data_IF_921441521965
#
_entry.id   IF_921441521965
#
_cell.length_a   1.000
_cell.length_b   1.000
_cell.length_c   1.000
_cell.angle_alpha   90.00
_cell.angle_beta   90.00
_cell.angle_gamma   90.00
#
_symmetry.space_group_name_H-M   'P 1'
#
loop_
_entity.id
_entity.type
_entity.pdbx_description
1 polymer ?
#
# COMPACT_ATOMS: atom_id res chain seq x y z
N UNK A 1 8.46 -0.91 16.82
CA UNK A 1 7.74 -0.48 15.83
C UNK A 1 6.57 0.45 15.64
N UNK A 2 5.01 -0.64 16.38
CA UNK A 2 4.29 0.52 16.82
C UNK A 2 4.79 2.02 17.43
N UNK A 3 5.69 1.96 18.30
CA UNK A 3 5.66 3.63 18.68
C UNK A 3 6.19 4.37 17.72
N UNK A 4 6.82 3.66 16.40
CA UNK A 4 7.86 4.73 15.08
C UNK A 4 6.54 5.21 14.78
N UNK A 5 5.25 4.03 14.11
CA UNK A 5 4.45 4.75 13.28
C UNK A 5 3.34 5.95 14.35
N UNK A 6 3.62 5.63 15.54
CA UNK A 6 2.75 6.95 16.58
C UNK A 6 3.56 8.09 16.17
N UNK A 7 4.93 7.95 16.42
CA UNK A 7 5.38 9.13 16.14
C UNK A 7 5.47 9.47 14.80
N UNK A 8 5.56 8.44 13.54
CA UNK A 8 5.13 9.02 12.81
C UNK A 8 4.13 10.14 12.34
N UNK A 9 2.91 9.96 12.76
CA UNK A 9 1.83 10.09 12.53
C UNK A 9 1.79 11.62 13.07
N UNK A 10 2.34 11.94 14.20
CA UNK A 10 2.45 13.14 15.12
C UNK A 10 3.59 13.88 14.24
N UNK A 11 4.58 13.71 13.57
CA UNK A 11 5.18 14.12 12.93
C UNK A 11 4.40 14.45 11.30
N UNK A 12 3.71 13.33 10.94
CA UNK A 12 2.89 13.82 9.50
C UNK A 12 1.36 14.83 10.28
N UNK A 13 1.10 15.00 11.15
CA UNK A 13 -0.08 16.13 11.75
C UNK A 13 0.71 17.25 11.92
N UNK A 14 1.58 17.12 12.35
CA UNK A 14 2.26 18.52 13.18
C UNK A 14 3.18 19.61 11.84
N UNK A 15 3.63 18.73 10.61
CA UNK A 15 4.15 19.06 9.82
C UNK A 15 3.42 19.38 8.10
N UNK A 16 2.55 18.26 8.36
CA UNK A 16 1.57 18.51 6.75
C UNK A 16 1.92 19.49 5.69
N UNK A 17 1.98 20.42 6.01
CA UNK A 17 1.75 22.22 5.55
C UNK A 17 3.25 22.46 4.87
N UNK A 18 4.19 21.47 5.44
CA UNK A 18 5.30 21.28 5.32
C UNK A 18 6.09 21.14 4.03
N UNK A 19 6.73 21.49 3.23
CA UNK A 19 7.02 20.67 1.75
C UNK A 19 8.04 19.59 2.41
N UNK A 20 9.16 20.35 3.43
CA UNK A 20 10.11 18.92 3.70
C UNK A 20 9.52 17.85 4.36
N UNK A 21 8.39 17.89 4.72
CA UNK A 21 7.78 16.80 5.11
C UNK A 21 7.29 15.84 4.73
N UNK A 22 6.64 16.13 2.91
CA UNK A 22 6.20 15.83 1.80
C UNK A 22 7.79 15.33 1.11
N UNK A 23 8.49 15.42 0.88
CA UNK A 23 10.08 15.07 0.54
C UNK A 23 10.60 14.05 1.10
N UNK A 24 10.57 14.50 2.66
CA UNK A 24 11.08 13.32 3.31
C UNK A 24 10.80 12.03 2.62
N UNK A 25 9.23 11.70 3.16
CA UNK A 25 8.73 10.23 2.98
C UNK A 25 8.48 10.01 1.63
N UNK A 26 8.99 11.14 0.43
CA UNK A 26 9.11 10.77 -0.98
C UNK A 26 10.37 10.23 -1.36
N UNK A 27 11.25 11.19 -1.07
CA UNK A 27 12.68 10.24 -1.03
C UNK A 27 12.90 8.97 -0.04
N UNK A 28 12.19 8.89 0.96
CA UNK A 28 12.40 7.67 1.45
C UNK A 28 12.34 6.41 0.85
N UNK A 29 10.49 6.51 0.03
CA UNK A 29 9.89 5.60 -1.00
C UNK A 29 10.98 5.49 -2.12
N UNK A 30 11.50 6.55 -2.50
CA UNK A 30 12.33 6.44 -3.87
C UNK A 30 13.18 5.92 -3.76
N UNK A 31 14.19 6.25 -2.73
CA UNK A 31 15.38 5.27 -2.16
C UNK A 31 15.39 3.73 -2.09
N UNK A 32 13.98 3.40 -1.33
CA UNK A 32 13.83 1.96 -1.05
C UNK A 32 12.98 1.25 -2.40
N UNK A 33 12.26 1.87 -3.50
CA UNK A 33 12.05 1.07 -4.24
C UNK A 33 13.26 1.02 -4.97
N UNK A 34 14.13 1.85 -5.42
CA UNK A 34 15.57 1.58 -5.76
C UNK A 34 16.40 0.62 -5.73
N UNK A 35 16.52 0.43 -4.35
CA UNK A 35 16.84 -0.20 -3.04
C UNK A 35 16.20 -1.98 -3.83
N UNK A 36 15.13 -2.27 -3.41
CA UNK A 36 14.03 -3.76 -3.61
C UNK A 36 14.47 -3.70 -5.20
N UNK A 37 14.26 -2.53 -6.20
CA UNK A 37 14.21 -3.36 -7.79
C UNK A 37 15.36 -3.49 -8.42
N UNK A 38 16.50 -2.51 -7.86
CA UNK A 38 17.92 -2.77 -7.86
C UNK A 38 18.37 -4.23 -7.62
N UNK A 39 17.99 -4.60 -6.28
CA UNK A 39 18.89 -5.91 -5.67
C UNK A 39 17.77 -7.17 -6.65
N UNK A 40 16.47 -6.48 -7.07
CA UNK A 40 15.34 -7.58 -8.54
C UNK A 40 16.19 -8.02 -9.34
N UNK A 41 16.59 -6.91 -9.84
CA UNK A 41 17.56 -6.77 -11.12
C UNK A 41 18.94 -7.42 -11.05
N UNK A 42 19.56 -7.50 -10.12
CA UNK A 42 20.99 -7.97 -10.11
C UNK A 42 20.87 -9.18 -9.66
N UNK A 43 19.90 -9.51 -8.61
CA UNK A 43 19.86 -10.98 -8.30
C UNK A 43 18.81 -11.73 -9.31
N UNK A 44 18.39 -11.19 -10.32
CA UNK A 44 17.85 -11.39 -10.57
C UNK A 44 16.43 -12.40 -10.68
N UNK A 45 15.69 -11.99 -9.83
CA UNK A 45 14.77 -12.37 -9.04
C UNK A 45 13.19 -12.65 -10.26
N UNK A 46 13.11 -14.20 -9.97
CA UNK A 46 11.72 -14.51 -11.04
C UNK A 46 10.52 -13.83 -11.01
N UNK A 47 10.22 -12.88 -11.87
CA UNK A 47 8.92 -12.49 -12.67
C UNK A 47 7.87 -12.83 -11.84
N UNK A 48 7.79 -14.09 -10.93
CA UNK A 48 6.35 -14.13 -10.38
C UNK A 48 6.38 -13.90 -8.96
N UNK A 49 7.70 -12.85 -8.60
CA UNK A 49 7.82 -12.47 -7.29
C UNK A 49 8.20 -10.83 -7.66
N UNK A 50 8.79 -10.59 -8.64
CA UNK A 50 9.89 -9.42 -8.82
C UNK A 50 8.66 -8.45 -9.73
N UNK A 51 7.65 -8.29 -9.96
CA UNK A 51 6.98 -7.24 -10.26
C UNK A 51 6.54 -6.48 -9.57
N UNK A 52 5.89 -5.19 -9.56
CA UNK A 52 5.00 -4.03 -8.48
C UNK A 52 3.73 -4.37 -8.20
N UNK A 53 3.10 -5.59 -8.70
CA UNK A 53 1.76 -6.21 -8.57
C UNK A 53 1.24 -6.46 -7.31
N UNK A 54 1.90 -6.50 -6.00
CA UNK A 54 1.21 -6.53 -5.01
C UNK A 54 0.88 -5.23 -4.06
N UNK A 55 -0.31 -5.16 -3.70
CA UNK A 55 -1.36 -4.12 -3.64
C UNK A 55 -0.40 -2.83 -2.51
N UNK A 56 0.64 -3.24 -1.35
CA UNK A 56 1.42 -2.01 -0.83
C UNK A 56 2.61 -1.51 -2.07
N UNK A 57 2.73 -1.90 -2.99
CA UNK A 57 4.20 -1.96 -3.72
C UNK A 57 3.12 -1.28 -5.12
N UNK A 58 1.71 -1.05 -5.39
CA UNK A 58 1.27 -0.89 -6.45
C UNK A 58 0.80 0.69 -5.80
N UNK A 59 0.82 0.74 -4.54
CA UNK A 59 0.15 1.92 -3.42
C UNK A 59 1.46 3.13 -3.53
N UNK A 60 2.59 2.25 -3.66
CA UNK A 60 4.03 3.05 -3.62
C UNK A 60 3.87 3.32 -4.89
N UNK A 61 4.04 3.03 -5.90
CA UNK A 61 4.00 3.10 -7.26
C UNK A 61 3.46 4.87 -7.51
N UNK A 62 1.96 4.48 -6.99
CA UNK A 62 0.90 5.39 -7.09
C UNK A 62 0.95 6.55 -6.60
N UNK A 63 1.40 6.44 -5.52
CA UNK A 63 1.71 7.68 -4.47
C UNK A 63 2.47 8.51 -5.21
N UNK A 64 4.02 7.91 -5.53
CA UNK A 64 4.91 8.74 -6.37
C UNK A 64 4.64 9.29 -8.11
N UNK A 65 3.94 8.61 -8.81
CA UNK A 65 3.63 8.72 -9.67
C UNK A 65 2.32 9.18 -10.78
N UNK A 66 1.50 8.64 -10.42
CA UNK A 66 -0.05 9.65 -10.22
C UNK A 66 -0.09 10.79 -9.51
N UNK A 67 -1.09 11.37 -10.56
CA UNK A 67 -1.32 12.86 -10.25
C UNK A 67 -2.58 12.56 -9.09
N UNK A 68 -3.31 13.67 -8.93
CA UNK A 68 -4.48 13.98 -7.80
C UNK A 68 -5.30 13.93 -8.47
N UNK A 69 -5.91 12.26 -7.94
CA UNK A 69 -7.44 11.71 -9.08
C UNK A 69 -7.82 11.04 -7.96
N UNK A 70 -8.75 10.33 -7.93
CA UNK A 70 -9.78 8.91 -7.67
C UNK A 70 -8.73 8.23 -7.50
N UNK A 71 -8.13 7.72 -8.64
CA UNK A 71 -7.25 6.28 -8.48
C UNK A 71 -5.81 6.66 -7.34
N UNK A 72 -5.52 7.81 -7.57
CA UNK A 72 -4.47 8.14 -6.40
C UNK A 72 -4.97 8.28 -5.35
N UNK A 73 -6.21 8.51 -4.61
CA UNK A 73 -7.09 8.05 -3.61
C UNK A 73 -7.41 7.12 -3.29
N UNK A 74 -7.28 6.45 -3.98
CA UNK A 74 -7.76 4.74 -4.11
C UNK A 74 -6.50 4.02 -3.45
N UNK A 75 -5.40 4.17 -4.27
CA UNK A 75 -3.89 3.95 -3.61
C UNK A 75 -3.63 4.18 -2.34
N UNK A 76 -3.72 5.60 -2.14
CA UNK A 76 -3.55 6.19 -0.97
C UNK A 76 -4.19 5.64 0.34
N UNK A 77 -5.95 5.24 0.20
CA UNK A 77 -6.22 4.65 1.46
C UNK A 77 -5.82 3.28 1.54
N UNK A 78 -5.65 2.40 0.57
CA UNK A 78 -4.74 1.20 0.68
C UNK A 78 -3.51 1.46 0.89
N UNK A 79 -3.00 2.36 0.91
CA UNK A 79 -1.56 2.40 1.53
C UNK A 79 -1.33 2.63 3.02
N UNK A 80 -2.25 3.46 3.28
CA UNK A 80 -2.75 3.90 5.03
C UNK A 80 -2.75 2.29 5.24
N UNK A 81 -3.87 1.38 4.78
CA UNK A 81 -3.91 0.16 5.42
C UNK A 81 -2.85 -1.00 5.44
N UNK A 82 -2.17 -0.98 4.09
CA UNK A 82 -0.97 -1.84 4.03
C UNK A 82 0.21 -1.12 4.93
N UNK A 83 0.52 -0.30 5.42
CA UNK A 83 1.44 0.31 6.20
C UNK A 83 1.02 -0.09 7.55
N UNK A 84 -0.21 0.15 8.01
CA UNK A 84 -0.56 -0.45 9.05
C UNK A 84 -0.60 -1.94 9.19
N UNK A 85 -0.98 -2.51 8.67
CA UNK A 85 -1.12 -4.37 8.35
C UNK A 85 0.19 -4.72 8.58
N UNK A 86 1.02 -4.34 8.00
CA UNK A 86 2.78 -4.66 7.89
C UNK A 86 3.57 -5.10 8.90
N UNK A 87 2.35 -3.74 10.36
CA UNK A 87 3.48 -3.50 11.75
C UNK A 87 2.73 -4.58 12.09
N UNK A 88 1.46 -5.66 12.40
CA UNK A 88 0.54 -6.13 12.51
C UNK A 88 1.23 -7.76 12.46
N UNK A 89 0.84 -7.82 11.58
CA UNK A 89 1.07 -9.25 10.36
C UNK A 89 2.17 -9.15 9.15
N UNK A 90 3.76 -8.76 9.64
CA UNK A 90 4.32 -8.80 8.57
C UNK A 90 4.84 -10.24 8.10
N UNK A 91 4.64 -9.85 6.23
CA UNK A 91 5.14 -11.44 5.78
C UNK A 91 6.50 -10.86 4.92
N UNK A 92 7.70 -11.03 5.39
CA UNK A 92 8.43 -11.03 4.71
C UNK A 92 9.56 -11.97 4.18
N UNK A 93 10.37 -11.51 2.95
CA UNK A 93 10.96 -12.96 2.15
C UNK A 93 11.81 -13.08 3.62
N UNK A 94 12.41 -14.43 3.21
CA UNK A 94 12.98 -15.72 4.04
C UNK A 94 14.57 -15.47 3.82
N UNK A 95 14.88 -14.25 4.77
CA UNK A 95 16.36 -13.88 4.73
C UNK A 95 16.67 -13.75 6.59
N UNK A 96 17.58 -13.65 6.84
CA UNK A 96 18.27 -13.15 7.99
C UNK A 96 18.45 -11.99 8.34
N UNK A 97 18.46 -11.68 9.66
CA UNK A 97 18.63 -9.68 9.59
C UNK A 97 19.83 -9.49 9.77
N UNK A 98 20.67 -8.45 9.25
CA UNK A 98 19.71 -7.27 8.77
C UNK A 98 20.47 -8.05 7.23
N UNK A 99 18.98 -7.73 6.52
CA UNK A 99 19.09 -7.73 4.77
C UNK A 99 18.32 -6.92 4.13
N UNK A 100 18.19 -6.29 2.84
CA UNK A 100 18.29 -5.46 2.30
C UNK A 100 17.06 -5.22 1.92
N UNK A 101 16.03 -6.77 1.98
CA UNK A 101 14.41 -6.76 1.18
C UNK A 101 13.98 -6.62 3.02
N UNK A 102 14.29 -6.78 3.95
CA UNK A 102 13.58 -6.82 5.72
C UNK A 102 14.13 -4.87 5.68
N UNK A 103 15.00 -4.34 5.27
CA UNK A 103 15.49 -3.34 5.63
C UNK A 103 14.35 -2.05 4.58
N UNK A 104 14.16 -2.91 3.76
CA UNK A 104 13.16 -2.25 2.54
C UNK A 104 11.91 -2.67 2.42
N UNK A 105 10.98 -3.67 3.55
CA UNK A 105 9.91 -3.70 3.87
C UNK A 105 9.68 -2.79 5.08
N UNK A 106 10.72 -2.34 6.14
CA UNK A 106 9.55 -2.04 6.80
C UNK A 106 9.71 -0.36 6.70
N UNK A 107 11.11 -0.05 5.97
CA UNK A 107 11.27 1.36 5.46
C UNK A 107 10.26 1.70 4.17
N UNK A 108 9.76 1.04 3.55
CA UNK A 108 8.62 1.03 2.39
C UNK A 108 7.44 1.67 2.89
N UNK A 109 6.81 0.80 3.87
CA UNK A 109 5.75 0.28 4.44
C UNK A 109 5.62 1.61 5.50
N UNK A 110 6.87 2.25 6.00
CA UNK A 110 6.98 3.62 6.58
C UNK A 110 6.69 4.43 5.79
N UNK A 111 7.41 4.76 5.09
CA UNK A 111 7.09 5.63 3.75
C UNK A 111 5.86 5.50 3.39
N UNK A 112 4.94 4.47 2.93
CA UNK A 112 4.23 4.45 1.90
C UNK A 112 2.61 5.23 2.79
N UNK A 113 2.79 4.57 4.64
CA UNK A 113 2.02 5.50 5.69
C UNK A 113 2.08 7.03 5.29
N UNK A 114 3.37 7.45 5.49
CA UNK A 114 3.43 8.94 5.51
C UNK A 114 2.82 9.42 4.28
N UNK A 115 3.63 9.07 3.56
CA UNK A 115 2.67 9.56 2.10
C UNK A 115 0.89 9.85 1.56
N UNK A 116 0.72 8.28 2.12
CA UNK A 116 -0.52 8.56 1.88
C UNK A 116 -1.31 9.11 2.89
N UNK A 117 -0.99 9.14 4.02
CA UNK A 117 -1.40 9.97 4.72
C UNK A 117 -1.42 11.41 4.86
N UNK A 118 -0.26 11.86 4.56
CA UNK A 118 -0.04 13.38 3.89
C UNK A 118 -0.89 13.79 3.02
N UNK A 119 -1.13 13.04 2.03
CA UNK A 119 -2.07 12.90 0.35
C UNK A 119 -3.37 12.97 1.16
N UNK A 120 -3.79 12.08 2.04
CA UNK A 120 -4.95 12.15 2.49
C UNK A 120 -5.43 13.18 3.46
N UNK A 121 -4.28 13.99 4.04
CA UNK A 121 -4.99 15.38 4.98
C UNK A 121 -5.14 16.04 3.91
N UNK A 122 -4.98 16.31 2.49
CA UNK A 122 -4.92 17.52 1.92
C UNK A 122 -5.81 17.10 0.48
N UNK A 123 -6.08 16.21 0.13
CA UNK A 123 -7.15 15.78 -0.95
C UNK A 123 -8.53 16.02 -0.44
N UNK A 124 -9.25 16.53 -1.53
CA UNK A 124 -10.83 16.95 -1.73
C UNK A 124 -11.46 15.23 -2.36
N UNK A 125 -10.35 14.94 -3.14
CA UNK A 125 -11.15 13.59 -3.73
C UNK A 125 -11.68 12.62 -2.83
N UNK A 126 -12.84 12.05 -3.15
CA UNK A 126 -13.32 10.57 -2.44
C UNK A 126 -14.05 9.88 -3.58
N UNK A 127 -14.02 8.42 -2.85
CA UNK A 127 -14.72 7.24 -3.77
C UNK A 127 -15.74 6.76 -3.38
N UNK A 128 -17.13 6.91 -3.74
CA UNK A 128 -18.10 6.42 -3.22
C UNK A 128 -17.62 4.77 -3.41
N UNK A 129 -18.41 3.82 -2.79
CA UNK A 129 -18.15 2.41 -2.25
C UNK A 129 -18.31 1.94 -3.86
N UNK A 130 -19.36 2.42 -4.71
CA UNK A 130 -19.19 2.12 -6.21
C UNK A 130 -18.16 1.93 -6.78
N UNK A 131 -17.51 3.19 -6.99
CA UNK A 131 -15.94 3.55 -7.45
C UNK A 131 -14.74 2.79 -6.82
N UNK A 132 -14.86 2.63 -5.31
CA UNK A 132 -14.31 1.58 -4.83
C UNK A 132 -14.48 0.03 -5.27
N UNK A 133 -15.36 -0.42 -5.55
CA UNK A 133 -15.66 -1.98 -6.13
C UNK A 133 -15.02 -1.66 -7.29
N UNK A 134 -15.71 -0.57 -8.25
CA UNK A 134 -15.37 -1.04 -9.76
C UNK A 134 -13.85 -0.80 -9.69
N UNK A 135 -12.86 -0.24 -9.25
CA UNK A 135 -11.48 0.12 -9.12
C UNK A 135 -10.49 -1.38 -8.80
N UNK A 136 -11.27 -1.44 -7.69
CA UNK A 136 -10.39 -2.74 -6.80
C UNK A 136 -10.76 -4.20 -7.56
N UNK A 137 -12.22 -4.40 -8.02
CA UNK A 137 -12.60 -5.31 -8.98
C UNK A 137 -11.77 -5.44 -10.28
N UNK A 138 -11.41 -4.68 -11.18
CA UNK A 138 -10.90 -4.14 -11.89
C UNK A 138 -9.36 -4.10 -11.96
N UNK A 139 -8.80 -4.36 -10.84
CA UNK A 139 -7.28 -4.27 -10.63
C UNK A 139 -7.26 -6.21 -10.04
N UNK A 140 -8.13 -6.37 -9.58
CA UNK A 140 -7.93 -7.95 -8.88
C UNK A 140 -8.33 -9.17 -10.14
N UNK A 141 -8.80 -8.12 -11.21
CA UNK A 141 -9.09 -9.24 -12.38
C UNK A 141 -7.88 -9.19 -13.04
N UNK A 142 -7.09 -8.02 -13.36
CA UNK A 142 -5.78 -7.66 -13.68
C UNK A 142 -5.07 -8.43 -13.10
N UNK A 143 -4.68 -8.83 -11.96
CA UNK A 143 -4.10 -9.45 -11.01
C UNK A 143 -4.00 -10.95 -11.63
N UNK A 144 -5.34 -11.59 -11.69
CA UNK A 144 -5.62 -12.94 -11.38
C UNK A 144 -4.88 -13.19 -13.26
N UNK A 145 -5.23 -12.89 -14.02
CA UNK A 145 -4.63 -12.62 -15.16
C UNK A 145 -2.66 -12.76 -15.01
N UNK A 146 -2.87 -12.05 -14.36
CA UNK A 146 -0.88 -11.87 -14.42
C UNK A 146 -0.31 -13.08 -13.19
N UNK A 147 -1.05 -13.51 -12.91
CA UNK A 147 -0.80 -15.15 -11.64
C UNK A 147 -0.57 -16.01 -12.76
N UNK A 148 -1.93 -16.30 -13.54
CA UNK A 148 -1.72 -17.48 -14.69
C UNK A 148 -0.77 -17.24 -15.52
N UNK A 149 -0.25 -16.03 -16.27
CA UNK A 149 0.84 -15.63 -16.61
C UNK A 149 2.49 -16.33 -16.22
N UNK A 150 2.49 -15.73 -15.35
CA UNK A 150 3.82 -15.42 -14.11
C UNK A 150 3.98 -16.60 -13.36
N UNK A 151 2.95 -17.39 -13.18
CA UNK A 151 2.86 -18.41 -12.27
C UNK A 151 2.97 -17.68 -10.64
N UNK A 152 2.75 -16.68 -10.39
CA UNK A 152 2.68 -15.41 -9.24
C UNK A 152 1.81 -15.52 -8.12
N UNK A 153 1.97 -14.81 -7.11
CA UNK A 153 0.83 -15.08 -6.26
C UNK A 153 0.56 -13.34 -6.06
N UNK A 154 0.55 -12.18 -6.99
CA UNK A 154 0.53 -10.60 -6.83
C UNK A 154 -1.25 -10.75 -6.38
N UNK A 155 -1.12 -9.83 -4.94
CA UNK A 155 -2.13 -9.61 -4.06
C UNK A 155 -2.69 -10.11 -3.74
N UNK A 156 -1.75 -11.58 -3.27
CA UNK A 156 -2.39 -12.56 -2.12
C UNK A 156 -3.77 -13.40 -2.60
N UNK A 157 -3.88 -13.45 -4.26
CA UNK A 157 -5.50 -13.94 -4.43
C UNK A 157 -5.56 -15.46 -4.89
N UNK A 158 -3.83 -15.90 -5.33
CA UNK A 158 -4.04 -17.48 -5.44
C UNK A 158 -3.76 -17.67 -4.58
N UNK A 159 -3.17 -17.67 -3.07
CA UNK A 159 -2.75 -17.99 -1.94
C UNK A 159 -2.54 -17.10 -0.74
N UNK A 160 -3.73 -17.16 -0.19
CA UNK A 160 -3.99 -15.57 0.64
C UNK A 160 -3.73 -16.14 1.90
N UNK A 161 -2.62 -15.53 2.83
CA UNK A 161 -2.25 -16.09 4.13
C UNK A 161 -3.62 -16.52 5.36
N UNK A 162 -4.17 -16.16 5.31
CA UNK A 162 -5.77 -16.27 6.07
C UNK A 162 -6.53 -17.20 5.63
N UNK A 163 -6.70 -17.25 4.35
CA UNK A 163 -8.10 -18.14 4.08
C UNK A 163 -7.27 -19.31 2.66
N UNK A 164 -6.40 -19.71 2.99
CA UNK A 164 -5.69 -20.33 1.79
C UNK A 164 -6.67 -21.63 1.39
N UNK A 165 -6.92 -21.82 2.60
CA UNK A 165 -7.76 -23.23 2.30
C UNK A 165 -9.01 -23.47 1.32
N UNK A 166 -9.59 -22.27 1.43
CA UNK A 166 -10.91 -21.51 0.71
C UNK A 166 -10.78 -21.50 -1.28
N UNK A 167 -11.83 -21.85 -1.82
CA UNK A 167 -12.11 -21.69 -2.84
C UNK A 167 -11.63 -20.43 -3.60
N UNK A 168 -11.13 -20.95 -5.23
CA UNK A 168 -10.74 -19.75 -5.49
C UNK A 168 -11.85 -18.20 -5.82
N UNK A 169 -12.88 -18.56 -5.94
CA UNK A 169 -13.98 -17.47 -6.02
C UNK A 169 -14.22 -16.48 -5.09
N UNK A 170 -14.61 -17.17 -3.87
CA UNK A 170 -14.50 -17.01 -1.94
C UNK A 170 -13.27 -16.15 -2.03
N UNK A 171 -11.98 -16.46 -1.99
CA UNK A 171 -10.64 -15.47 -2.08
C UNK A 171 -10.79 -14.16 -2.61
N UNK A 172 -11.13 -13.97 -3.79
CA UNK A 172 -11.29 -13.18 -4.75
C UNK A 172 -12.59 -12.24 -4.19
N UNK A 173 -13.45 -12.89 -3.72
CA UNK A 173 -14.98 -12.09 -3.77
C UNK A 173 -14.37 -11.55 -1.98
N UNK A 174 -13.75 -12.20 -1.25
CA UNK A 174 -13.46 -12.02 -0.16
C UNK A 174 -12.56 -10.51 0.33
N UNK A 175 -11.38 -10.93 -0.68
CA UNK A 175 -10.35 -9.52 -0.67
C UNK A 175 -10.78 -8.52 -1.36
N UNK A 176 -11.71 -8.66 -2.79
CA UNK A 176 -12.07 -7.55 -3.27
C UNK A 176 -13.09 -6.71 -2.18
N UNK A 177 -13.91 -7.67 -0.91
CA UNK A 177 -15.06 -6.95 -0.70
C UNK A 177 -13.73 -5.96 0.71
N UNK A 178 -13.27 -6.92 1.25
CA UNK A 178 -11.93 -6.68 2.41
C UNK A 178 -11.66 -5.32 1.92
N UNK A 179 -10.78 -4.78 0.77
CA UNK A 179 -9.87 -3.83 0.30
C UNK A 179 -10.93 -2.67 0.13
N UNK A 180 -12.67 -3.03 -0.46
CA UNK A 180 -13.68 -1.97 -0.49
C UNK A 180 -14.18 -1.30 0.90
N UNK A 181 -14.19 -2.11 1.92
CA UNK A 181 -14.76 -2.04 2.82
C UNK A 181 -13.39 -1.15 3.54
N UNK A 182 -12.22 -1.39 3.67
CA UNK A 182 -10.60 -0.61 4.11
C UNK A 182 -10.77 0.24 3.80
N UNK A 183 -11.17 0.78 2.03
CA UNK A 183 -10.79 1.85 1.68
C UNK A 183 -11.60 3.15 2.13
N UNK A 184 -13.00 2.26 2.17
CA UNK A 184 -13.91 3.34 2.90
C UNK A 184 -13.95 3.90 4.20
N UNK A 185 -13.65 3.36 5.32
CA UNK A 185 -13.28 3.35 6.45
C UNK A 185 -11.82 4.15 6.68
N UNK A 186 -11.35 4.05 5.91
CA UNK A 186 -10.12 4.74 5.75
C UNK A 186 -10.52 6.27 5.62
N UNK A 187 -11.26 5.90 4.52
CA UNK A 187 -11.97 7.90 4.10
C UNK A 187 -13.03 8.41 5.03
N UNK A 188 -13.83 7.67 5.87
CA UNK A 188 -14.55 8.06 6.92
C UNK A 188 -13.45 8.83 7.81
N UNK A 189 -12.35 7.58 8.17
CA UNK A 189 -11.21 8.00 9.56
C UNK A 189 -11.00 9.65 9.24
N UNK A 190 -10.24 9.71 7.74
CA UNK A 190 -9.49 10.82 7.71
C UNK A 190 -10.51 12.41 7.82
N UNK A 191 -11.70 11.74 6.69
CA UNK A 191 -12.35 12.91 6.89
C UNK A 191 -13.09 13.44 8.39
N UNK A 192 -13.24 12.50 9.59
CA UNK A 192 -13.32 12.81 10.80
C UNK A 192 -12.57 13.70 11.26
N UNK A 193 -11.10 13.10 11.40
CA UNK A 193 -9.87 13.76 11.71
C UNK A 193 -9.70 15.21 10.86
N UNK A 194 -9.75 15.54 9.67
CA UNK A 194 -10.00 16.56 8.68
C UNK A 194 -11.01 17.96 9.50
N UNK A 195 -12.61 17.22 9.84
CA UNK A 195 -13.07 18.02 10.40
C UNK A 195 -12.57 18.24 12.02
N UNK A 196 -12.25 17.41 12.69
CA UNK A 196 -11.35 18.26 13.91
C UNK A 196 -10.04 19.05 13.78
N UNK A 197 -9.77 18.93 12.85
CA UNK A 197 -8.07 19.53 13.02
C UNK A 197 -8.50 21.50 11.90
N UNK A 198 -10.24 21.55 11.30
CA UNK A 198 -10.52 22.22 10.62
C UNK A 198 -9.60 22.66 9.35
N UNK A 199 -9.35 21.53 8.64
CA UNK A 199 -8.36 21.18 7.46
C UNK A 199 -9.57 20.52 6.45
#
# INVERSE_FOLDING_TARGET
>A
MMVMMFLEIILCLKYHDKRWCKRLFWFLQLVQLIGLYGFYVVQRISISISLPLYHCRMAMFAMMLMKDDKMKNFFATIGIFGGLIAVIYPIMDKYAWPHVTLVSFYLGHFALFGNSFLYLLETKKKLSLKESLLINGLMNIGLVMINEITGGNYGFLRETPLISSWSFPLRFVCITLMLCIVSYGVQIGMNHLKCRMKI
#
